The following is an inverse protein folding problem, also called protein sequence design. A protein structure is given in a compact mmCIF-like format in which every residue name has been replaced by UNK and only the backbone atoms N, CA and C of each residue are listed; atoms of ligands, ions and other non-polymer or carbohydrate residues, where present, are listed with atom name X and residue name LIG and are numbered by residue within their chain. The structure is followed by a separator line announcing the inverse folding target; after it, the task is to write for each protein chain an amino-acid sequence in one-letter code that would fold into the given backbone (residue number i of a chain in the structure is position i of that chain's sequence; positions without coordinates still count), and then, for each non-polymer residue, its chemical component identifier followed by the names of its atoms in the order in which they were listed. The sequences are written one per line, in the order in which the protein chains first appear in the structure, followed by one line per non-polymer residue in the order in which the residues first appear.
data_IF_553530346980
#
_entry.id   IF_553530346980
#
_cell.length_a   1.000
_cell.length_b   1.000
_cell.length_c   1.000
_cell.angle_alpha   90.00
_cell.angle_beta   90.00
_cell.angle_gamma   90.00
#
_symmetry.space_group_name_H-M   'P 1'
#
loop_
_entity.id
_entity.type
_entity.pdbx_description
1 polymer ?
#
# COMPACT_ATOMS: atom_id res chain seq x y z
N UNK A 1 -78.97 10.27 -36.26
CA UNK A 1 -78.19 8.68 -35.16
C UNK A 1 -76.98 9.44 -34.89
N UNK A 2 -76.04 9.59 -34.20
CA UNK A 2 -75.52 10.25 -33.30
C UNK A 2 -74.22 9.27 -33.19
N UNK A 3 -73.06 9.68 -33.34
CA UNK A 3 -71.88 8.52 -33.51
C UNK A 3 -71.11 9.17 -32.39
N UNK A 4 -71.27 8.78 -31.51
CA UNK A 4 -70.08 9.43 -30.30
C UNK A 4 -68.70 8.78 -30.37
N UNK A 5 -67.77 9.81 -30.63
CA UNK A 5 -66.43 9.48 -30.61
C UNK A 5 -66.23 9.38 -29.42
N UNK A 6 -65.46 8.41 -28.86
CA UNK A 6 -64.24 8.13 -27.49
C UNK A 6 -63.06 8.72 -27.84
N UNK A 7 -62.59 9.41 -27.35
CA UNK A 7 -60.98 10.06 -27.62
C UNK A 7 -60.51 9.25 -26.26
N UNK A 8 -59.78 8.32 -26.20
CA UNK A 8 -58.65 7.93 -25.35
C UNK A 8 -57.36 8.65 -25.38
N UNK A 9 -57.20 9.01 -24.45
CA UNK A 9 -56.12 10.31 -23.81
C UNK A 9 -54.93 9.35 -23.72
N UNK A 10 -53.97 9.07 -24.26
CA UNK A 10 -52.73 8.02 -23.54
C UNK A 10 -51.92 8.57 -23.37
N UNK A 11 -51.98 9.41 -21.77
CA UNK A 11 -50.93 9.85 -21.13
C UNK A 11 -49.59 8.66 -20.43
N UNK A 12 -48.57 9.25 -21.29
CA UNK A 12 -47.12 8.83 -21.53
C UNK A 12 -46.59 9.03 -20.14
N UNK A 13 -46.12 8.37 -18.97
CA UNK A 13 -45.68 8.59 -17.69
C UNK A 13 -44.17 8.34 -17.54
N UNK A 14 -43.48 9.38 -18.47
CA UNK A 14 -41.84 9.60 -18.32
C UNK A 14 -41.79 9.48 -16.88
N UNK A 15 -41.00 8.31 -16.62
CA UNK A 15 -40.01 8.24 -15.32
C UNK A 15 -38.90 8.08 -15.33
N UNK A 16 -38.57 9.05 -14.94
CA UNK A 16 -37.37 9.29 -14.98
C UNK A 16 -36.45 8.87 -13.76
N UNK A 17 -35.73 7.77 -14.32
CA UNK A 17 -35.04 6.89 -13.52
C UNK A 17 -33.41 7.99 -12.95
N UNK A 18 -33.97 8.40 -11.74
CA UNK A 18 -32.87 9.05 -11.39
C UNK A 18 -31.86 7.58 -10.69
N UNK A 19 -30.78 7.89 -11.61
CA UNK A 19 -29.23 6.88 -10.93
C UNK A 19 -29.09 7.90 -10.26
N UNK A 20 -29.17 7.76 -8.73
CA UNK A 20 -28.54 8.30 -7.81
C UNK A 20 -27.11 6.99 -7.27
N UNK A 21 -26.24 7.70 -8.28
CA UNK A 21 -24.46 6.86 -8.01
C UNK A 21 -25.01 6.56 -6.28
N UNK A 22 -24.72 5.15 -6.21
CA UNK A 22 -24.78 4.63 -4.51
C UNK A 22 -23.69 5.46 -4.13
N UNK A 23 -23.40 6.31 -3.45
CA UNK A 23 -22.07 6.25 -2.71
C UNK A 23 -21.74 5.53 -1.70
N UNK A 24 -20.60 4.86 -1.83
CA UNK A 24 -20.63 3.32 -0.76
C UNK A 24 -20.48 4.34 0.60
N UNK A 25 -20.57 3.80 1.84
CA UNK A 25 -20.85 4.52 3.02
C UNK A 25 -19.46 3.68 3.26
N UNK A 26 -18.85 4.54 4.00
CA UNK A 26 -17.38 4.25 4.28
C UNK A 26 -17.69 3.88 5.83
N UNK A 27 -17.16 2.58 5.88
CA UNK A 27 -17.39 1.93 7.40
C UNK A 27 -17.08 2.24 8.40
N UNK A 28 -16.04 3.43 8.83
CA UNK A 28 -14.83 4.28 9.72
C UNK A 28 -14.99 5.76 9.40
N UNK A 29 -15.11 6.06 10.59
CA UNK A 29 -14.51 7.96 10.42
C UNK A 29 -13.25 7.53 10.35
N UNK A 30 -12.65 6.82 11.32
CA UNK A 30 -11.48 6.75 11.99
C UNK A 30 -10.28 6.80 10.85
N UNK A 31 -9.53 7.75 10.85
CA UNK A 31 -8.21 7.43 10.04
C UNK A 31 -7.01 6.16 9.53
N UNK A 32 -6.95 6.11 8.40
CA UNK A 32 -6.32 5.19 7.67
C UNK A 32 -4.78 5.72 8.65
N UNK A 33 -4.20 5.27 9.30
CA UNK A 33 -2.68 5.40 9.63
C UNK A 33 -1.58 4.34 9.13
N UNK A 34 -1.07 5.23 7.93
CA UNK A 34 -0.01 4.82 6.65
C UNK A 34 1.20 5.24 7.32
N UNK A 35 2.58 3.55 7.51
CA UNK A 35 3.31 3.96 7.67
C UNK A 35 4.28 4.89 6.89
N UNK A 36 5.35 6.06 7.53
CA UNK A 36 6.28 6.64 6.36
C UNK A 36 7.92 6.11 7.19
N UNK A 37 8.43 5.73 6.10
CA UNK A 37 9.84 5.58 6.37
C UNK A 37 10.47 6.90 5.54
N UNK A 38 12.12 6.85 5.39
CA UNK A 38 12.72 7.65 5.46
C UNK A 38 13.18 7.94 3.70
N UNK A 39 12.98 6.68 2.83
CA UNK A 39 13.37 6.33 1.37
C UNK A 39 12.76 6.88 0.31
N UNK A 40 12.80 7.31 -0.79
CA UNK A 40 12.05 7.74 -1.57
C UNK A 40 11.01 6.88 -2.05
N UNK A 41 11.42 5.79 -1.98
CA UNK A 41 10.35 4.52 -3.15
C UNK A 41 9.27 4.71 -2.08
N UNK A 42 9.27 4.25 -0.95
CA UNK A 42 8.03 4.28 0.26
C UNK A 42 7.48 5.25 0.30
N UNK A 43 8.07 6.93 0.39
CA UNK A 43 7.64 8.11 0.73
C UNK A 43 6.57 8.40 -0.21
N UNK A 44 6.95 7.57 -1.78
CA UNK A 44 5.97 7.95 -2.98
C UNK A 44 5.04 6.91 -3.00
N UNK A 45 4.95 5.64 -3.02
CA UNK A 45 4.05 4.78 -2.60
C UNK A 45 3.06 4.80 -1.87
N UNK A 46 3.75 5.40 -0.10
CA UNK A 46 2.65 5.61 0.23
C UNK A 46 2.14 6.51 0.52
N UNK A 47 2.62 8.13 -0.39
CA UNK A 47 1.89 9.21 -0.83
C UNK A 47 0.79 8.36 -1.52
N UNK A 48 1.28 7.98 -2.69
CA UNK A 48 0.01 7.40 -4.08
C UNK A 48 -1.42 7.06 -3.08
N UNK A 49 -1.04 5.93 -2.02
CA UNK A 49 -1.75 5.22 -1.79
C UNK A 49 -2.80 5.99 -0.83
N UNK A 50 -1.83 7.25 -0.07
CA UNK A 50 -2.90 7.92 0.67
C UNK A 50 -3.60 8.80 -0.08
N UNK A 51 -3.23 9.24 -1.24
CA UNK A 51 -4.32 10.32 -1.99
C UNK A 51 -5.19 9.70 -2.69
N UNK A 52 -5.05 8.17 -3.31
CA UNK A 52 -6.16 7.14 -3.66
C UNK A 52 -7.01 6.68 -2.28
N UNK A 53 -6.69 7.20 -0.75
CA UNK A 53 -7.99 6.39 -0.04
C UNK A 53 -8.86 7.94 0.17
N UNK A 54 -7.84 8.96 0.54
CA UNK A 54 -8.66 9.97 0.45
C UNK A 54 -9.95 10.63 -0.71
N UNK A 55 -9.21 10.43 -2.41
CA UNK A 55 -10.12 10.52 -2.99
C UNK A 55 -11.67 9.08 -2.75
N UNK A 56 -11.36 8.29 -2.24
CA UNK A 56 -11.99 7.27 -2.20
C UNK A 56 -12.91 7.84 -0.76
N UNK A 57 -12.76 8.84 -0.17
CA UNK A 57 -13.30 9.62 1.11
C UNK A 57 -12.81 9.01 2.20
N UNK A 58 -11.67 8.60 2.68
CA UNK A 58 -11.38 8.04 3.80
C UNK A 58 -10.63 9.14 4.50
N UNK A 59 -10.31 9.11 6.01
CA UNK A 59 -9.45 10.08 6.76
C UNK A 59 -7.88 9.15 6.38
N UNK A 60 -6.86 10.17 6.09
CA UNK A 60 -5.60 9.91 6.13
C UNK A 60 -4.28 10.69 7.10
N UNK A 61 -3.97 9.23 7.69
CA UNK A 61 -2.63 9.69 8.65
C UNK A 61 -1.62 9.27 8.25
N UNK A 62 -0.40 10.14 8.08
CA UNK A 62 0.68 9.31 7.81
C UNK A 62 1.46 9.59 9.19
N UNK A 63 2.22 8.31 9.50
CA UNK A 63 2.46 8.36 10.65
C UNK A 63 4.47 7.86 10.73
N UNK A 64 4.93 8.34 11.13
CA UNK A 64 6.69 7.81 10.71
C UNK A 64 6.92 6.94 11.90
N UNK A 65 7.54 5.82 11.25
CA UNK A 65 7.81 4.49 12.07
C UNK A 65 9.09 3.75 11.41
N UNK A 66 9.61 3.75 11.95
CA UNK A 66 11.10 2.45 12.06
C UNK A 66 10.41 1.10 11.33
N UNK A 67 11.48 0.68 10.24
CA UNK A 67 10.97 0.05 9.19
C UNK A 67 10.26 -1.51 9.83
N UNK A 68 11.05 -1.83 11.31
CA UNK A 68 10.95 -3.65 12.02
C UNK A 68 9.89 -2.98 12.68
N UNK A 69 9.79 -1.45 13.63
CA UNK A 69 8.63 -1.41 14.66
C UNK A 69 7.72 -0.83 14.27
N UNK A 70 7.17 -0.94 12.88
CA UNK A 70 5.94 -0.75 11.67
C UNK A 70 4.99 -1.81 12.43
N UNK A 71 5.70 -3.16 12.40
CA UNK A 71 5.40 -4.77 12.89
C UNK A 71 4.76 -4.67 14.05
N UNK A 72 5.27 -3.96 14.59
CA UNK A 72 4.35 -4.06 16.30
C UNK A 72 3.10 -3.26 16.13
N UNK A 73 3.37 -1.67 15.25
CA UNK A 73 2.15 -0.90 15.47
C UNK A 73 0.83 -1.59 14.40
N UNK A 74 0.99 -2.10 13.48
CA UNK A 74 0.52 -3.00 12.69
C UNK A 74 -0.36 -3.98 13.54
N UNK A 75 -0.03 -4.70 14.45
CA UNK A 75 -0.56 -5.79 15.49
C UNK A 75 -1.16 -5.04 16.04
N UNK A 76 -1.33 -4.10 17.03
CA UNK A 76 -1.81 -3.55 18.14
C UNK A 76 -3.16 -2.32 17.22
N UNK A 77 -3.03 -2.45 16.16
CA UNK A 77 -3.93 -1.40 15.42
C UNK A 77 -2.98 0.26 15.36
N UNK A 78 -1.98 0.62 15.98
CA UNK A 78 -1.92 1.82 16.08
C UNK A 78 -1.40 2.60 15.17
N UNK A 79 -1.03 1.40 14.17
CA UNK A 79 -1.17 1.54 12.25
C UNK A 79 -2.02 0.75 11.64
N UNK A 80 -2.53 1.26 10.51
CA UNK A 80 -3.39 0.72 9.80
C UNK A 80 -2.77 -0.09 8.53
N UNK A 81 -2.39 0.77 7.73
CA UNK A 81 -1.62 0.28 6.70
C UNK A 81 0.32 0.78 6.66
N UNK A 82 0.79 -0.33 5.65
CA UNK A 82 2.32 -0.45 5.92
C UNK A 82 2.53 -0.61 4.27
N UNK A 83 2.91 0.13 3.09
CA UNK A 83 3.58 -0.07 1.95
C UNK A 83 5.02 -0.25 1.88
N UNK A 84 5.02 -1.44 0.84
CA UNK A 84 6.71 -1.95 0.29
C UNK A 84 7.44 -2.12 1.75
N UNK A 85 7.06 -4.01 1.99
CA UNK A 85 7.81 -4.87 2.75
C UNK A 85 8.56 -5.18 1.61
N UNK A 86 10.11 -5.28 2.46
CA UNK A 86 10.73 -6.02 1.70
C UNK A 86 11.18 -7.82 2.05
N UNK A 87 11.06 -8.70 0.85
CA UNK A 87 11.20 -9.98 1.70
C UNK A 87 12.57 -10.27 2.13
N UNK A 88 13.47 -9.61 1.93
CA UNK A 88 15.17 -9.95 2.49
C UNK A 88 15.43 -9.46 3.86
N UNK A 89 14.45 -8.35 4.25
CA UNK A 89 14.62 -7.44 5.18
C UNK A 89 13.28 -8.15 6.26
N UNK A 90 12.47 -7.83 5.70
CA UNK A 90 11.15 -7.96 6.39
C UNK A 90 10.27 -9.30 6.80
N UNK A 91 10.45 -10.08 5.96
CA UNK A 91 9.71 -11.42 5.47
C UNK A 91 9.71 -11.94 7.22
N UNK A 92 10.77 -12.14 7.97
CA UNK A 92 10.29 -12.67 9.14
C UNK A 92 9.30 -12.12 9.99
N UNK A 93 9.38 -10.70 9.91
CA UNK A 93 8.57 -9.79 10.75
C UNK A 93 6.92 -10.27 10.36
N UNK A 94 6.76 -10.05 8.84
CA UNK A 94 5.79 -10.26 8.07
C UNK A 94 4.81 -11.56 8.54
N UNK A 95 5.76 -12.58 8.43
CA UNK A 95 5.05 -13.68 8.78
C UNK A 95 5.06 -14.16 10.23
N UNK A 96 5.62 -13.38 11.28
CA UNK A 96 5.29 -13.65 12.71
C UNK A 96 3.66 -12.40 12.76
N UNK A 97 3.93 -11.21 11.95
CA UNK A 97 2.59 -10.31 12.07
C UNK A 97 1.66 -11.19 11.68
N UNK A 98 1.19 -11.54 10.45
CA UNK A 98 0.77 -12.50 10.11
C UNK A 98 -0.28 -13.76 10.93
N UNK A 99 0.81 -14.12 11.39
CA UNK A 99 0.40 -15.27 12.11
C UNK A 99 -0.28 -15.05 13.89
N UNK A 100 -0.40 -13.69 14.05
CA UNK A 100 -1.55 -13.18 14.82
C UNK A 100 -2.84 -13.46 14.73
N UNK A 101 -2.99 -13.65 13.22
CA UNK A 101 -4.12 -12.87 12.10
C UNK A 101 -5.04 -11.62 12.75
N UNK A 102 -4.27 -10.24 13.15
CA UNK A 102 -4.37 -9.36 13.17
C UNK A 102 -3.81 -8.56 11.93
N UNK A 103 -2.89 -9.29 11.20
CA UNK A 103 -2.15 -8.40 10.08
C UNK A 103 -2.92 -9.15 8.87
N UNK A 104 -3.23 -8.46 7.92
CA UNK A 104 -2.81 -9.15 6.11
C UNK A 104 -1.90 -8.94 5.65
N UNK A 105 -1.29 -9.98 4.94
CA UNK A 105 -0.63 -9.46 3.46
C UNK A 105 -1.18 -9.37 2.50
N UNK A 106 -1.47 -8.37 1.99
CA UNK A 106 -2.81 -7.60 0.79
C UNK A 106 -2.17 -7.84 -0.55
N UNK A 107 -0.71 -8.55 -0.32
CA UNK A 107 -0.02 -8.49 -1.85
C UNK A 107 0.86 -7.74 -2.41
N UNK A 108 1.23 -8.16 -3.54
CA UNK A 108 2.47 -7.31 -3.59
C UNK A 108 2.35 -5.99 -4.13
N UNK A 109 3.01 -4.96 -4.60
CA UNK A 109 2.74 -3.65 -5.27
C UNK A 109 2.86 -3.97 -6.46
N UNK A 110 3.40 -5.04 -6.83
CA UNK A 110 3.92 -5.03 -8.67
C UNK A 110 5.03 -4.33 -8.72
N UNK A 111 5.73 -3.24 -7.98
CA UNK A 111 7.21 -2.93 -8.36
C UNK A 111 8.19 -3.68 -8.31
N UNK A 112 9.06 -3.35 -9.50
CA UNK A 112 10.14 -4.12 -9.50
C UNK A 112 11.56 -3.70 -8.84
N UNK A 113 12.03 -4.44 -7.88
CA UNK A 113 13.26 -4.00 -7.28
C UNK A 113 13.97 -4.82 -6.74
N UNK A 114 15.50 -4.68 -6.63
CA UNK A 114 16.72 -5.70 -6.71
C UNK A 114 17.26 -4.64 -5.30
N UNK A 115 17.59 -5.70 -4.57
CA UNK A 115 18.28 -5.11 -3.37
C UNK A 115 19.76 -6.25 -3.55
N UNK A 116 20.99 -5.10 -3.20
CA UNK A 116 22.48 -5.49 -3.50
C UNK A 116 23.45 -4.72 -2.62
N UNK A 117 24.64 -4.98 -2.44
CA UNK A 117 25.15 -4.49 -1.75
C UNK A 117 26.03 -4.13 -2.52
N UNK A 118 26.60 -2.93 -2.47
CA UNK A 118 27.74 -1.45 -3.08
C UNK A 118 28.98 -1.75 -2.67
N UNK A 119 29.83 -1.74 -3.23
CA UNK A 119 31.30 -0.66 -3.10
C UNK A 119 31.89 0.18 -3.25
N UNK A 120 32.76 0.97 -2.69
CA UNK A 120 33.11 1.65 -3.85
C UNK A 120 34.55 0.89 -4.34
N UNK A 121 34.89 1.27 -5.94
CA UNK A 121 35.83 0.47 -6.47
C UNK A 121 37.22 0.26 -6.08
N UNK A 122 37.48 1.42 -5.36
CA UNK A 122 39.03 1.27 -4.52
C UNK A 122 39.04 -0.30 -3.51
N UNK A 123 37.89 -0.35 -3.23
CA UNK A 123 37.88 -1.64 -2.49
C UNK A 123 38.18 -3.02 -3.20
N UNK A 124 38.34 -2.90 -4.68
CA UNK A 124 39.21 -4.13 -5.23
C UNK A 124 40.51 -4.24 -5.04
N UNK A 125 41.23 -3.29 -4.58
CA UNK A 125 42.51 -3.19 -4.54
C UNK A 125 42.67 -3.86 -3.37
N UNK A 126 42.09 -2.95 -2.11
CA UNK A 126 41.88 -3.37 -1.00
C UNK A 126 41.65 -5.03 -0.17
N UNK A 127 40.84 -5.45 -1.29
CA UNK A 127 39.76 -6.69 -1.08
C UNK A 127 39.73 -7.23 -2.47
N UNK A 128 41.02 -8.24 -2.86
CA UNK A 128 40.90 -8.85 -4.22
C UNK A 128 40.14 -9.93 -4.34
N UNK A 129 39.14 -9.78 -5.36
CA UNK A 129 38.21 -11.15 -5.35
C UNK A 129 36.59 -10.35 -5.57
N UNK A 130 36.72 -9.11 -5.09
CA UNK A 130 35.16 -8.47 -5.45
C UNK A 130 35.07 -8.51 -6.86
N UNK A 131 33.61 -8.62 -7.22
CA UNK A 131 31.88 -8.71 -6.19
C UNK A 131 31.82 -9.73 -5.77
N UNK A 132 32.67 -11.23 -5.56
CA UNK A 132 32.46 -12.24 -5.06
C UNK A 132 32.33 -12.00 -4.16
N UNK A 133 30.96 -11.84 -2.80
CA UNK A 133 30.81 -11.30 -1.35
C UNK A 133 31.81 -12.38 -0.72
N UNK A 134 32.34 -13.88 -1.26
CA UNK A 134 32.97 -15.00 -0.47
C UNK A 134 34.60 -14.18 0.12
N UNK A 135 34.64 -13.20 -0.51
CA UNK A 135 36.33 -12.44 -0.50
C UNK A 135 36.13 -11.87 0.59
N UNK A 136 34.99 -11.36 1.10
CA UNK A 136 34.81 -10.56 2.01
C UNK A 136 35.79 -11.13 3.61
N UNK A 137 35.40 -12.50 3.70
CA UNK A 137 35.80 -13.40 4.40
C UNK A 137 37.69 -13.18 4.84
N UNK A 138 38.13 -12.79 3.64
CA UNK A 138 39.48 -12.97 3.81
C UNK A 138 39.87 -11.46 3.50
N UNK A 139 39.24 -10.38 3.68
CA UNK A 139 39.56 -9.54 3.90
C UNK A 139 38.74 -8.41 5.11
N UNK A 140 38.38 -9.31 6.13
CA UNK A 140 37.57 -8.27 6.89
C UNK A 140 38.37 -7.26 7.54
N UNK A 141 39.03 -7.08 7.72
CA UNK A 141 40.47 -6.07 8.17
C UNK A 141 40.27 -4.89 7.57
N UNK A 142 39.47 -4.71 6.22
CA UNK A 142 39.85 -3.31 6.07
C UNK A 142 38.05 -2.81 5.65
N UNK A 143 37.05 -3.37 6.55
CA UNK A 143 35.74 -2.97 6.62
C UNK A 143 35.07 -2.39 8.36
#
# INVERSE_FOLDING_TARGET
MRHLIKSTLFGALAGTLLSGAALAEIGSSDPIKLTLHDWSGQLINTKIMGSILEEAGYNVEYVQADYIAQFAGLKTGDLTLAMEIWATTGQEALDEATATGKVVNAGETGLQAIEEWWYPLYMKELCPGLPDWKALKDCSEVF
#
